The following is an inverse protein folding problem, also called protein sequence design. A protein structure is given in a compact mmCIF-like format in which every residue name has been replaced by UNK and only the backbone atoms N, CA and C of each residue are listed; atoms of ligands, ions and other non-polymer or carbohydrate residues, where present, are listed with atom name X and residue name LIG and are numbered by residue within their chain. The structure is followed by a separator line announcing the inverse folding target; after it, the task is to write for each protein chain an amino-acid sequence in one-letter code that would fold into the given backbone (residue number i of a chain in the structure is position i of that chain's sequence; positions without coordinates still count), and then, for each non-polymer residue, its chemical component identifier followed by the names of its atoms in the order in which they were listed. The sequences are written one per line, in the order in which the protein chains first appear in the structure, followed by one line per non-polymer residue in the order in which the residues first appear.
data_IF_463203166833
#
_entry.id   IF_463203166833
#
_cell.length_a   1.000
_cell.length_b   1.000
_cell.length_c   1.000
_cell.angle_alpha   90.00
_cell.angle_beta   90.00
_cell.angle_gamma   90.00
#
_symmetry.space_group_name_H-M   'P 1'
#
loop_
_entity.id
_entity.type
_entity.pdbx_description
1 polymer ?
#
# COMPACT_ATOMS: atom_id res chain seq x y z
N UNK A 1 11.85 32.99 8.58
CA UNK A 1 11.70 32.42 10.23
C UNK A 1 10.42 33.05 10.64
N UNK A 2 9.51 33.99 9.72
CA UNK A 2 8.44 34.63 10.49
C UNK A 2 6.85 34.06 10.02
N UNK A 3 7.06 33.31 9.50
CA UNK A 3 5.96 32.49 8.88
C UNK A 3 5.45 31.24 8.98
N UNK A 4 6.56 30.33 9.77
CA UNK A 4 6.81 29.04 10.50
C UNK A 4 6.03 29.20 12.00
N UNK A 5 5.94 30.22 12.28
CA UNK A 5 5.30 30.31 13.47
C UNK A 5 3.51 30.54 13.73
N UNK A 6 3.15 30.85 12.35
CA UNK A 6 1.90 31.51 12.57
C UNK A 6 1.37 29.95 12.22
N UNK A 7 1.32 28.90 11.93
CA UNK A 7 1.21 27.65 11.28
C UNK A 7 1.33 26.66 12.90
N UNK A 8 1.40 27.04 13.64
CA UNK A 8 1.79 26.35 14.99
C UNK A 8 2.21 24.83 15.40
N UNK A 9 3.64 24.89 13.91
CA UNK A 9 4.30 23.65 14.28
C UNK A 9 5.03 23.91 15.72
N UNK A 10 4.76 23.19 16.56
CA UNK A 10 5.62 23.00 18.33
C UNK A 10 5.08 21.79 18.12
N UNK A 11 4.94 21.02 17.49
CA UNK A 11 5.47 19.35 17.76
C UNK A 11 6.12 19.07 19.49
N UNK A 12 5.40 18.27 20.24
CA UNK A 12 5.81 17.99 21.63
C UNK A 12 8.14 17.68 21.30
N UNK A 13 8.31 18.52 22.25
CA UNK A 13 9.79 18.36 21.99
C UNK A 13 10.21 17.24 22.21
N UNK A 14 10.77 16.88 20.79
CA UNK A 14 11.75 15.50 20.81
C UNK A 14 12.45 14.99 22.35
N UNK A 15 12.34 14.15 22.98
CA UNK A 15 13.33 13.46 23.54
C UNK A 15 14.40 12.87 22.61
N UNK A 16 15.67 13.90 23.24
CA UNK A 16 17.08 13.41 21.67
C UNK A 16 17.10 11.24 21.61
N UNK A 17 16.47 11.41 21.14
CA UNK A 17 17.42 9.92 20.54
C UNK A 17 18.62 9.67 21.05
N UNK A 18 18.90 8.51 21.82
CA UNK A 18 20.48 8.73 21.52
C UNK A 18 21.09 8.00 20.74
N UNK A 19 21.90 8.74 20.09
CA UNK A 19 22.86 8.86 18.49
C UNK A 19 23.50 7.45 18.98
N UNK A 20 22.86 6.42 18.06
CA UNK A 20 23.74 5.38 17.59
C UNK A 20 24.92 6.12 16.56
N UNK A 21 25.72 5.99 17.76
CA UNK A 21 27.42 5.85 17.25
C UNK A 21 27.97 4.37 16.44
N UNK A 22 27.07 3.65 15.89
CA UNK A 22 27.59 2.81 15.41
C UNK A 22 27.81 3.30 13.92
N UNK A 23 28.96 2.56 13.17
CA UNK A 23 29.25 3.21 11.97
C UNK A 23 27.78 2.84 10.77
N UNK A 24 27.45 3.62 10.02
CA UNK A 24 26.44 3.42 9.32
C UNK A 24 27.28 2.96 7.88
N UNK A 25 26.07 1.29 8.24
CA UNK A 25 26.57 0.89 6.94
C UNK A 25 25.79 0.59 5.71
N UNK A 26 25.91 -0.25 4.10
CA UNK A 26 24.89 -0.37 3.52
C UNK A 26 24.78 -1.89 3.96
N UNK A 27 23.63 -2.35 3.33
CA UNK A 27 23.55 -3.84 3.08
C UNK A 27 24.05 -4.49 2.85
N UNK A 28 24.58 -5.83 2.94
CA UNK A 28 25.42 -6.76 2.08
C UNK A 28 25.11 -6.57 1.00
N UNK A 29 25.40 -6.74 0.01
CA UNK A 29 24.87 -6.46 -1.81
C UNK A 29 24.33 -8.18 -1.90
N UNK A 30 24.34 -9.54 -1.01
CA UNK A 30 23.67 -10.85 -0.83
C UNK A 30 22.34 -9.94 -0.81
N UNK A 31 21.61 -9.50 0.02
CA UNK A 31 20.50 -8.90 0.51
C UNK A 31 19.33 -8.42 -0.94
N UNK A 32 20.74 -8.05 -2.41
CA UNK A 32 19.92 -7.13 -3.17
C UNK A 32 19.90 -8.10 -4.23
N UNK A 33 20.59 -9.31 -4.39
CA UNK A 33 21.01 -10.04 -5.08
C UNK A 33 20.85 -11.61 -4.94
N UNK A 34 20.74 -12.33 -3.96
CA UNK A 34 20.08 -13.84 -3.29
C UNK A 34 18.68 -13.59 -3.73
N UNK A 35 18.52 -14.95 -4.37
CA UNK A 35 17.11 -15.63 -4.69
C UNK A 35 16.32 -15.99 -3.01
N UNK A 36 17.61 -16.36 -2.21
CA UNK A 36 16.73 -17.36 -0.96
C UNK A 36 16.68 -15.93 0.08
N UNK A 37 17.43 -14.92 -0.17
CA UNK A 37 16.73 -13.28 0.15
C UNK A 37 15.62 -13.21 0.17
N UNK A 38 15.10 -12.97 -1.14
CA UNK A 38 13.60 -12.75 -1.65
C UNK A 38 12.83 -13.38 -1.48
N UNK A 39 13.05 -14.73 -1.21
CA UNK A 39 12.00 -15.75 -0.78
C UNK A 39 11.51 -15.47 0.22
N UNK A 40 12.75 -15.45 1.62
CA UNK A 40 12.46 -14.76 2.46
C UNK A 40 11.61 -13.27 3.07
N UNK A 41 12.29 -12.41 2.08
CA UNK A 41 11.21 -11.29 2.08
C UNK A 41 9.81 -11.49 1.82
N UNK A 42 9.70 -11.71 0.86
CA UNK A 42 8.00 -12.61 0.32
C UNK A 42 7.22 -12.93 1.58
N UNK A 43 8.26 -14.37 2.23
CA UNK A 43 7.57 -14.72 3.54
C UNK A 43 7.44 -14.15 4.67
N UNK A 44 8.20 -13.06 5.23
CA UNK A 44 8.56 -12.59 6.53
C UNK A 44 7.94 -10.95 6.44
N UNK A 45 8.17 -10.81 4.99
CA UNK A 45 7.56 -8.94 4.80
C UNK A 45 5.91 -9.12 3.96
N UNK A 46 6.31 -9.47 2.58
CA UNK A 46 5.12 -9.11 1.79
C UNK A 46 3.71 -10.23 2.48
N UNK A 47 4.02 -11.14 3.18
CA UNK A 47 2.60 -11.91 3.27
C UNK A 47 2.64 -11.82 4.73
N UNK A 48 3.32 -10.94 5.50
CA UNK A 48 2.87 -10.67 7.10
C UNK A 48 2.62 -9.28 7.94
N UNK A 49 3.21 -8.11 6.51
CA UNK A 49 2.87 -7.03 6.90
C UNK A 49 1.73 -6.08 6.45
N UNK A 50 1.20 -5.24 6.88
CA UNK A 50 0.67 -3.95 6.04
C UNK A 50 1.10 -3.41 4.88
N UNK A 51 0.59 -3.21 3.66
CA UNK A 51 1.03 -2.53 2.45
C UNK A 51 -0.36 -1.88 2.08
N UNK A 52 -0.02 -0.59 1.78
CA UNK A 52 -0.76 0.75 1.27
C UNK A 52 -0.93 0.03 -0.21
N UNK A 53 -1.69 -0.12 -0.89
CA UNK A 53 -2.29 -0.83 -2.23
C UNK A 53 -2.85 0.33 -3.23
N UNK A 54 -3.91 1.20 -2.66
CA UNK A 54 -4.81 1.63 -3.26
C UNK A 54 -5.27 3.48 -2.58
N UNK A 55 -5.78 4.06 -3.64
CA UNK A 55 -6.81 4.52 -2.41
C UNK A 55 -8.63 4.60 -2.94
N UNK A 56 -9.41 4.55 -1.93
CA UNK A 56 -10.82 4.36 -2.13
C UNK A 56 -11.61 4.68 -3.42
N UNK A 57 -11.60 6.17 -3.67
CA UNK A 57 -11.77 6.57 -5.19
C UNK A 57 -11.65 6.05 -6.35
N UNK A 58 -10.94 4.70 -6.44
CA UNK A 58 -11.07 4.19 -7.52
C UNK A 58 -12.12 3.16 -7.30
N UNK A 59 -12.84 2.81 -6.38
CA UNK A 59 -13.73 1.88 -6.08
C UNK A 59 -15.14 3.39 -6.13
N UNK A 60 -16.21 3.00 -7.18
CA UNK A 60 -17.00 4.19 -7.39
C UNK A 60 -18.64 3.34 -6.92
N UNK A 61 -18.48 2.12 -7.52
CA UNK A 61 -20.03 1.70 -6.91
C UNK A 61 -19.63 -0.20 -6.16
N UNK A 62 -20.72 -0.59 -5.91
CA UNK A 62 -21.17 -2.03 -5.19
C UNK A 62 -20.50 -2.24 -6.92
N UNK A 63 -20.24 -3.44 -6.74
CA UNK A 63 -19.22 -4.64 -8.08
C UNK A 63 -18.13 -4.36 -8.63
N UNK A 64 -17.52 -2.68 -8.13
CA UNK A 64 -16.22 -2.59 -8.76
C UNK A 64 -15.14 -3.46 -8.06
N UNK A 65 -14.29 -4.14 -8.74
CA UNK A 65 -13.16 -4.61 -8.49
C UNK A 65 -11.97 -4.45 -9.33
N UNK A 66 -10.85 -4.56 -8.52
CA UNK A 66 -9.71 -4.24 -8.87
C UNK A 66 -8.17 -5.40 -8.09
N UNK A 67 -7.88 -6.14 -9.39
CA UNK A 67 -6.68 -7.13 -8.88
C UNK A 67 -5.45 -6.82 -8.98
N UNK A 68 -4.83 -7.08 -7.94
CA UNK A 68 -3.56 -6.47 -7.59
C UNK A 68 -2.34 -7.61 -7.60
N UNK A 69 -1.44 -7.34 -7.53
CA UNK A 69 -0.05 -8.64 -7.53
C UNK A 69 0.94 -8.01 -7.37
N UNK A 70 1.48 -8.78 -5.88
CA UNK A 70 2.81 -7.87 -4.77
C UNK A 70 3.84 -9.45 -4.35
N UNK A 71 4.85 -8.61 -5.12
CA UNK A 71 6.04 -10.02 -4.53
C UNK A 71 4.81 -11.32 -5.18
N UNK A 72 4.18 -11.31 -6.13
CA UNK A 72 3.95 -12.97 -6.73
C UNK A 72 2.84 -13.34 -6.34
N UNK A 73 1.88 -12.39 -4.76
CA UNK A 73 0.79 -13.10 -4.48
C UNK A 73 -0.05 -11.88 -5.30
N UNK A 74 -1.20 -12.94 -5.73
CA UNK A 74 -2.49 -12.39 -6.54
C UNK A 74 -3.25 -11.85 -6.01
N UNK A 75 -4.37 -10.68 -5.88
CA UNK A 75 -5.17 -10.66 -4.82
C UNK A 75 -6.02 -10.17 -5.34
N UNK A 76 -7.75 -9.23 -5.32
CA UNK A 76 -8.54 -8.99 -5.78
C UNK A 76 -8.92 -8.07 -4.37
N UNK A 77 -9.13 -6.47 -4.92
CA UNK A 77 -10.35 -6.05 -3.73
C UNK A 77 -11.04 -5.82 -4.70
N UNK A 78 -12.58 -6.28 -3.91
CA UNK A 78 -13.67 -5.59 -3.89
C UNK A 78 -15.02 -4.50 -3.38
N UNK A 79 -15.82 -3.97 -3.99
CA UNK A 79 -16.88 -3.35 -3.29
C UNK A 79 -18.13 -3.66 -3.16
N UNK A 80 -18.24 -4.04 -2.27
CA UNK A 80 -20.02 -4.24 -1.57
C UNK A 80 -20.19 -3.54 -1.24
N UNK A 81 -21.80 -2.85 -1.41
CA UNK A 81 -22.12 -2.13 -0.47
C UNK A 81 -21.31 -0.56 -0.64
N UNK A 82 -20.46 -0.18 0.64
CA UNK A 82 -19.29 0.94 0.71
C UNK A 82 -18.05 0.03 1.26
N UNK A 83 -18.36 -1.52 1.85
CA UNK A 83 -17.28 -2.31 2.50
C UNK A 83 -16.42 -2.58 1.33
N UNK A 84 -14.86 -2.34 1.51
CA UNK A 84 -13.82 -3.03 0.13
C UNK A 84 -13.60 -4.80 0.88
N UNK A 85 -14.11 -5.50 0.59
CA UNK A 85 -12.93 -6.84 0.84
C UNK A 85 -11.94 -7.10 0.21
N UNK A 86 -11.42 -8.10 0.27
CA UNK A 86 -9.82 -8.71 0.31
C UNK A 86 -9.98 -10.00 -0.14
N UNK A 87 -9.51 -10.87 -1.27
CA UNK A 87 -9.49 -11.99 -1.14
C UNK A 87 -8.02 -12.58 -1.96
N UNK A 88 -7.57 -13.45 -1.63
CA UNK A 88 -6.62 -13.83 -3.45
C UNK A 88 -7.31 -14.32 -4.06
N UNK A 89 -6.78 -14.17 -5.35
CA UNK A 89 -7.27 -14.67 -6.79
C UNK A 89 -7.38 -16.16 -6.99
N UNK A 90 -7.89 -16.92 -6.10
CA UNK A 90 -7.90 -18.34 -6.00
C UNK A 90 -9.27 -18.71 -5.93
N UNK A 91 -9.36 -19.82 -6.08
CA UNK A 91 -10.65 -20.66 -6.55
C UNK A 91 -10.75 -22.12 -5.40
N UNK A 92 -11.21 -21.60 -4.90
CA UNK A 92 -11.33 -22.81 -3.38
C UNK A 92 -11.39 -24.56 -4.22
N UNK A 93 -11.81 -24.48 -5.30
CA UNK A 93 -12.27 -25.76 -5.93
C UNK A 93 -10.68 -26.37 -6.53
N UNK A 94 -10.05 -26.04 -7.23
CA UNK A 94 -8.65 -26.38 -7.97
C UNK A 94 -7.93 -24.94 -8.17
N UNK A 95 -7.85 -24.24 -7.07
CA UNK A 95 -6.73 -23.11 -7.80
C UNK A 95 -6.64 -22.45 -8.74
N UNK A 96 -7.73 -22.44 -9.40
CA UNK A 96 -7.98 -21.57 -10.54
C UNK A 96 -8.04 -20.17 -10.57
N UNK A 97 -7.24 -18.90 -11.24
CA UNK A 97 -7.59 -18.00 -11.09
C UNK A 97 -9.43 -17.49 -11.19
N UNK A 98 -9.95 -16.56 -9.98
CA UNK A 98 -11.00 -16.49 -10.64
C UNK A 98 -11.76 -15.34 -10.95
N UNK A 99 -10.76 -14.53 -11.14
CA UNK A 99 -10.41 -13.17 -12.06
C UNK A 99 -9.42 -13.20 -12.76
N UNK A 100 -9.12 -13.05 -14.64
CA UNK A 100 -8.20 -13.06 -15.42
C UNK A 100 -8.06 -11.61 -15.69
N UNK A 101 -8.39 -10.60 -16.15
CA UNK A 101 -8.47 -9.07 -16.02
C UNK A 101 -7.88 -8.74 -15.12
N UNK A 102 -7.65 -7.37 -15.18
CA UNK A 102 -6.70 -6.43 -14.34
C UNK A 102 -7.98 -5.19 -13.11
N UNK A 103 -9.28 -5.44 -13.75
CA UNK A 103 -10.25 -4.92 -13.35
C UNK A 103 -11.51 -4.67 -13.78
N UNK A 104 -12.79 -4.41 -13.03
CA UNK A 104 -14.19 -4.31 -13.92
C UNK A 104 -15.06 -4.11 -12.90
N UNK A 105 -16.26 -4.70 -13.43
CA UNK A 105 -16.96 -4.71 -12.42
C UNK A 105 -18.17 -5.57 -12.65
N UNK A 106 -18.94 -6.19 -10.78
CA UNK A 106 -19.19 -7.55 -11.27
C UNK A 106 -20.58 -7.52 -10.18
N UNK A 107 -21.37 -9.03 -10.29
CA UNK A 107 -22.27 -8.74 -9.51
C UNK A 107 -22.00 -9.85 -8.34
N UNK A 108 -21.23 -10.98 -9.19
CA UNK A 108 -20.49 -12.11 -8.60
C UNK A 108 -19.58 -12.61 -9.48
N UNK A 109 -18.37 -13.02 -8.86
CA UNK A 109 -17.22 -13.74 -9.23
C UNK A 109 -17.94 -15.45 -10.04
N UNK A 110 -17.23 -15.55 -11.36
CA UNK A 110 -17.52 -16.94 -11.34
C UNK A 110 -16.15 -17.65 -12.23
N UNK A 111 -15.64 -18.51 -11.47
CA UNK A 111 -14.23 -18.88 -12.03
C UNK A 111 -14.72 -19.85 -13.04
N UNK A 112 -13.83 -19.73 -14.24
CA UNK A 112 -14.05 -20.31 -15.39
C UNK A 112 -13.67 -21.67 -15.73
N UNK A 113 -13.11 -22.42 -15.00
CA UNK A 113 -12.51 -23.20 -14.71
C UNK A 113 -14.03 -24.46 -14.77
N UNK A 114 -15.18 -24.11 -13.80
CA UNK A 114 -15.84 -25.36 -13.35
C UNK A 114 -17.34 -24.44 -12.81
N UNK A 115 -17.25 -23.46 -13.28
CA UNK A 115 -18.60 -22.67 -12.49
C UNK A 115 -18.22 -22.10 -11.48
N UNK A 116 -17.57 -22.26 -10.38
CA UNK A 116 -17.97 -21.80 -9.00
C UNK A 116 -17.76 -20.45 -8.92
N UNK A 117 -18.98 -20.07 -8.26
CA UNK A 117 -18.96 -18.42 -7.95
C UNK A 117 -19.14 -17.95 -6.66
N UNK A 118 -18.58 -16.84 -6.38
CA UNK A 118 -18.42 -16.03 -4.92
C UNK A 118 -18.84 -14.67 -5.23
N UNK A 119 -19.40 -14.50 -4.32
CA UNK A 119 -20.18 -12.96 -3.68
C UNK A 119 -19.20 -11.90 -3.58
N UNK A 120 -19.86 -10.64 -3.54
CA UNK A 120 -18.34 -9.05 -3.78
C UNK A 120 -17.78 -9.72 -2.32
N UNK A 121 -17.81 -10.50 -1.61
CA UNK A 121 -17.80 -10.79 -0.20
C UNK A 121 -17.46 -12.02 -0.02
N UNK A 122 -16.89 -12.59 -1.01
CA UNK A 122 -15.73 -13.85 -1.39
C UNK A 122 -16.64 -15.20 -0.74
N UNK A 123 -17.97 -15.00 -0.34
CA UNK A 123 -18.79 -15.93 0.17
C UNK A 123 -19.07 -16.99 -1.33
N UNK A 124 -18.85 -18.05 -0.94
CA UNK A 124 -19.40 -18.71 -1.89
C UNK A 124 -20.97 -19.18 -2.60
N UNK A 125 -21.32 -18.74 -3.62
CA UNK A 125 -22.55 -19.15 -3.57
C UNK A 125 -23.08 -20.35 -4.81
N UNK A 126 -22.56 -20.90 -5.40
CA UNK A 126 -22.79 -22.04 -6.28
C UNK A 126 -21.81 -22.81 -6.20
N UNK A 127 -21.55 -23.95 -6.28
CA UNK A 127 -20.49 -25.06 -6.71
C UNK A 127 -21.35 -26.20 -7.31
N UNK A 128 -21.53 -26.37 -8.41
CA UNK A 128 -22.13 -27.16 -9.39
C UNK A 128 -22.02 -28.10 -9.07
N UNK A 129 -22.35 -28.97 -9.17
CA UNK A 129 -22.29 -30.70 -8.18
C UNK A 129 -22.39 -30.84 -7.25
N UNK A 130 -21.48 -29.88 -6.73
CA UNK A 130 -20.90 -29.87 -5.42
C UNK A 130 -22.46 -29.67 -3.72
N UNK A 131 -23.33 -28.80 -4.72
CA UNK A 131 -24.65 -28.42 -3.94
C UNK A 131 -25.22 -29.47 -3.92
N UNK A 132 -25.20 -30.71 -4.18
CA UNK A 132 -26.00 -31.51 -4.77
C UNK A 132 -25.78 -32.81 -3.11
N UNK A 133 -24.50 -32.67 -2.41
CA UNK A 133 -24.09 -33.42 -1.58
C UNK A 133 -24.35 -32.38 -0.50
N UNK A 134 -25.17 -33.60 0.25
CA UNK A 134 -25.63 -33.06 2.20
C UNK A 134 -24.67 -32.53 2.90
N UNK A 135 -23.54 -33.09 2.91
CA UNK A 135 -22.61 -33.02 3.66
C UNK A 135 -21.23 -31.30 3.10
N UNK A 136 -21.93 -30.74 2.20
CA UNK A 136 -21.04 -30.09 1.54
C UNK A 136 -21.38 -28.85 1.68
N UNK A 137 -21.14 -27.71 2.79
CA UNK A 137 -20.68 -26.73 3.77
C UNK A 137 -19.97 -25.70 2.62
N UNK A 138 -21.35 -24.61 2.13
CA UNK A 138 -20.36 -23.44 1.20
C UNK A 138 -20.17 -22.37 2.28
N UNK A 139 -20.56 -22.47 3.38
CA UNK A 139 -19.40 -21.70 4.25
C UNK A 139 -18.19 -22.01 5.06
N UNK A 140 -17.97 -22.93 4.70
CA UNK A 140 -16.31 -23.39 4.56
C UNK A 140 -15.51 -23.03 3.47
N UNK A 141 -16.52 -22.86 2.57
CA UNK A 141 -15.60 -22.82 0.85
C UNK A 141 -15.70 -21.38 0.15
N UNK A 142 -15.70 -20.33 0.94
CA UNK A 142 -15.33 -19.16 0.46
C UNK A 142 -13.79 -18.74 0.29
N UNK A 143 -13.60 -17.77 -1.02
CA UNK A 143 -12.25 -17.17 -1.18
C UNK A 143 -11.38 -17.26 0.24
N UNK A 144 -10.34 -17.10 -0.14
CA UNK A 144 -9.52 -16.95 0.78
C UNK A 144 -9.23 -15.41 0.71
N UNK A 145 -9.77 -15.36 2.24
CA UNK A 145 -9.92 -13.81 2.78
C UNK A 145 -8.09 -12.87 2.96
N UNK A 146 -8.07 -11.93 2.61
CA UNK A 146 -6.55 -11.08 3.08
C UNK A 146 -7.94 -10.23 3.85
N UNK A 147 -6.53 -9.37 5.47
CA UNK A 147 -7.07 -8.28 5.65
C UNK A 147 -6.83 -6.98 4.81
N UNK A 148 -8.49 -6.38 5.10
CA UNK A 148 -8.40 -5.05 4.75
C UNK A 148 -8.67 -3.65 5.73
N UNK A 149 -7.67 -2.27 5.63
CA UNK A 149 -8.18 -1.72 6.37
C UNK A 149 -8.74 -0.44 5.30
N UNK A 150 -9.35 0.63 5.33
CA UNK A 150 -9.52 1.63 4.74
C UNK A 150 -9.13 2.78 5.89
N UNK A 151 -8.28 3.53 5.52
CA UNK A 151 -7.93 4.66 6.60
C UNK A 151 -8.35 6.25 6.33
N UNK A 152 -8.00 6.95 7.59
CA UNK A 152 -9.37 8.38 7.32
C UNK A 152 -8.44 8.98 6.03
N UNK A 153 -8.02 9.04 5.79
CA UNK A 153 -7.27 9.58 3.94
C UNK A 153 -7.72 8.83 3.07
N UNK A 154 -8.27 7.66 3.09
CA UNK A 154 -9.50 6.70 2.40
C UNK A 154 -7.97 5.71 1.54
N UNK A 155 -7.03 5.72 2.04
CA UNK A 155 -5.67 4.83 1.22
C UNK A 155 -6.59 3.43 2.00
N UNK A 156 -6.33 2.29 1.10
CA UNK A 156 -6.41 0.99 1.49
C UNK A 156 -5.49 0.20 1.53
N UNK A 157 -5.41 -0.27 2.51
CA UNK A 157 -4.11 -1.40 2.79
C UNK A 157 -4.69 -2.47 2.80
N UNK A 158 -3.22 -3.51 2.93
CA UNK A 158 -3.93 -5.06 2.72
C UNK A 158 -2.97 -5.73 3.83
N UNK A 159 -2.93 -6.80 4.17
CA UNK A 159 -2.30 -7.83 4.84
C UNK A 159 -2.45 -8.71 4.85
N UNK A 160 -1.56 -9.57 3.87
CA UNK A 160 -2.02 -11.10 3.54
C UNK A 160 -1.58 -12.26 4.55
N UNK A 161 -1.35 -11.78 6.03
CA UNK A 161 -1.39 -13.22 6.70
C UNK A 161 -2.65 -13.97 6.83
N UNK A 162 -2.39 -15.17 7.10
CA UNK A 162 -3.44 -16.32 7.07
C UNK A 162 -3.72 -16.63 8.55
N UNK A 163 -3.38 -15.81 9.72
CA UNK A 163 -3.98 -15.64 10.53
C UNK A 163 -5.91 -14.86 10.49
N UNK A 164 -5.63 -15.32 11.70
CA UNK A 164 -7.43 -14.57 11.59
C UNK A 164 -7.45 -13.27 12.37
N UNK A 165 -6.20 -13.28 13.39
CA UNK A 165 -5.72 -11.37 13.63
C UNK A 165 -4.71 -11.16 13.45
N UNK A 166 -4.49 -10.25 12.59
CA UNK A 166 -2.92 -10.02 12.03
C UNK A 166 -2.19 -9.11 12.73
N UNK A 167 -0.82 -8.59 13.15
CA UNK A 167 -0.66 -7.84 13.95
C UNK A 167 -1.59 -6.29 13.56
N UNK A 168 -2.28 -5.98 14.32
CA UNK A 168 -2.71 -4.73 14.38
C UNK A 168 -1.96 -3.53 13.38
N UNK A 169 -2.71 -2.82 12.32
CA UNK A 169 -1.90 -1.51 11.07
C UNK A 169 -1.41 -0.49 12.63
N UNK A 170 -2.30 -0.03 13.43
CA UNK A 170 -2.27 0.78 14.44
C UNK A 170 -0.78 0.72 15.03
N UNK A 171 0.19 -0.57 15.03
CA UNK A 171 0.97 -0.62 15.39
C UNK A 171 2.08 -0.28 14.96
N UNK A 172 2.43 -0.22 13.42
CA UNK A 172 3.18 0.82 12.37
C UNK A 172 3.00 1.65 11.98
N UNK A 173 1.36 1.94 12.23
CA UNK A 173 1.06 3.09 10.90
C UNK A 173 -0.17 3.91 12.03
N UNK A 174 0.14 3.84 12.98
CA UNK A 174 -0.93 4.88 14.16
C UNK A 174 -0.51 6.21 13.47
N UNK A 175 -1.71 7.04 13.08
CA UNK A 175 -1.51 8.41 12.77
C UNK A 175 -0.84 9.18 11.74
N UNK A 176 -0.59 7.70 11.16
CA UNK A 176 0.07 8.20 9.35
C UNK A 176 -1.06 8.63 8.14
N UNK A 177 -2.56 8.19 8.49
CA UNK A 177 -3.38 8.65 7.85
C UNK A 177 -3.97 10.21 8.90
N UNK A 178 -3.69 10.90 9.39
CA UNK A 178 -3.91 11.82 10.49
C UNK A 178 -2.99 13.09 10.33
N UNK A 179 -1.64 12.84 9.84
CA UNK A 179 -0.36 14.27 9.94
C UNK A 179 -1.23 15.29 9.15
N UNK A 180 -0.86 16.05 10.40
CA UNK A 180 -1.06 17.52 10.34
C UNK A 180 -1.04 17.95 8.90
N UNK A 181 0.02 17.92 8.23
CA UNK A 181 0.37 18.78 7.11
C UNK A 181 -0.82 17.84 5.62
N UNK A 182 -1.56 16.86 5.76
CA UNK A 182 -2.51 16.51 5.57
C UNK A 182 -4.08 17.27 5.72
N UNK A 183 -3.71 17.87 6.55
CA UNK A 183 -5.14 18.88 6.49
C UNK A 183 -5.61 20.09 5.57
N UNK A 184 -4.49 20.11 4.84
CA UNK A 184 -5.17 21.02 3.60
C UNK A 184 -5.67 20.26 2.43
N UNK A 185 -5.70 19.14 2.02
CA UNK A 185 -5.89 18.28 1.44
C UNK A 185 -7.08 17.54 1.69
N UNK A 186 -8.03 17.66 0.22
CA UNK A 186 -9.71 17.02 0.51
C UNK A 186 -9.17 15.55 -0.34
N UNK A 187 -9.21 14.25 0.17
CA UNK A 187 -8.24 13.08 -0.32
C UNK A 187 -9.66 12.39 -1.14
N UNK A 188 -10.99 13.05 -0.75
CA UNK A 188 -12.00 12.94 -1.32
C UNK A 188 -12.06 13.20 -2.70
N UNK A 189 -11.67 14.31 -2.82
CA UNK A 189 -11.85 14.98 -4.23
C UNK A 189 -11.09 14.34 -5.15
N UNK A 190 -10.01 13.98 -4.80
CA UNK A 190 -9.01 13.28 -5.84
C UNK A 190 -9.72 12.35 -6.71
N UNK A 191 -9.48 12.06 -7.91
CA UNK A 191 -9.58 10.87 -9.05
C UNK A 191 -8.60 10.16 -9.16
N UNK A 192 -8.70 8.94 -9.80
CA UNK A 192 -7.17 8.37 -10.77
C UNK A 192 -7.18 8.83 -12.02
N UNK A 193 -6.46 9.71 -12.61
CA UNK A 193 -6.27 10.50 -13.84
C UNK A 193 -5.64 9.14 -14.40
N UNK A 194 -4.41 8.66 -14.15
CA UNK A 194 -3.52 7.73 -15.51
C UNK A 194 -2.88 6.65 -14.67
N UNK A 195 -2.41 5.78 -15.07
CA UNK A 195 -1.03 4.64 -14.33
C UNK A 195 0.17 4.48 -14.97
N UNK A 196 1.04 4.95 -14.53
CA UNK A 196 2.09 4.12 -15.44
C UNK A 196 2.94 2.53 -14.58
N UNK A 197 3.46 2.31 -15.82
CA UNK A 197 3.93 0.93 -15.13
C UNK A 197 5.13 1.01 -15.69
N UNK A 198 6.25 0.44 -15.36
CA UNK A 198 7.95 0.05 -15.59
C UNK A 198 8.01 -1.15 -14.74
N UNK A 199 9.43 -1.54 -15.87
CA UNK A 199 9.94 -2.86 -15.85
C UNK A 199 11.33 -2.36 -15.42
N UNK A 200 11.89 -2.69 -14.19
CA UNK A 200 13.53 -3.35 -14.09
C UNK A 200 14.55 -3.75 -13.49
N UNK A 201 14.96 -4.51 -14.34
CA UNK A 201 15.98 -6.08 -13.59
C UNK A 201 16.74 -5.31 -12.04
N UNK A 202 16.43 -4.72 -11.50
CA UNK A 202 16.39 -4.33 -9.56
C UNK A 202 15.88 -5.03 -8.60
N UNK A 203 16.07 -5.13 -7.30
CA UNK A 203 15.63 -5.25 -6.36
C UNK A 203 14.93 -4.49 -5.90
N UNK A 204 13.39 -4.72 -5.47
CA UNK A 204 12.84 -3.46 -4.39
C UNK A 204 13.40 -2.85 -3.85
N UNK A 205 14.24 -3.20 -2.39
CA UNK A 205 15.04 -2.26 -1.70
C UNK A 205 15.76 -1.06 -2.13
N UNK A 206 16.41 -1.08 -3.73
CA UNK A 206 16.88 -0.35 -4.51
C UNK A 206 15.59 1.05 -4.34
N UNK A 207 14.67 0.68 -4.96
CA UNK A 207 13.72 2.02 -4.80
C UNK A 207 13.56 2.77 -3.48
N UNK A 208 13.45 1.74 -2.24
CA UNK A 208 13.49 2.23 -1.04
C UNK A 208 14.46 2.78 -0.86
N UNK A 209 15.91 2.87 -1.03
CA UNK A 209 17.15 3.25 -1.01
C UNK A 209 17.07 4.47 -1.10
N UNK A 210 16.79 4.54 -2.58
CA UNK A 210 16.66 5.65 -3.79
C UNK A 210 15.57 6.91 -3.05
N UNK A 211 14.27 6.65 -2.70
CA UNK A 211 13.36 7.39 -2.46
C UNK A 211 13.80 8.06 -0.81
N UNK A 212 14.86 7.49 -0.46
CA UNK A 212 14.76 7.66 1.19
C UNK A 212 15.87 8.60 1.64
N UNK A 213 16.53 8.88 0.56
CA UNK A 213 17.72 10.18 -0.11
C UNK A 213 16.92 11.14 -0.83
N UNK A 214 18.00 12.54 -0.61
CA UNK A 214 17.72 13.34 -1.82
C UNK A 214 19.34 13.87 -1.76
N UNK A 215 20.27 12.85 -1.95
CA UNK A 215 21.51 13.34 -2.18
C UNK A 215 21.77 13.43 -4.05
N UNK A 216 20.84 12.78 -4.23
CA UNK A 216 21.30 12.29 -6.38
C UNK A 216 19.91 13.55 -7.13
N UNK A 217 19.48 14.22 -6.17
CA UNK A 217 18.02 14.96 -6.54
C UNK A 217 18.81 15.93 -7.45
N UNK A 218 20.11 16.74 -7.23
CA UNK A 218 20.16 17.86 -7.95
C UNK A 218 20.84 17.50 -9.17
N UNK A 219 21.02 16.60 -9.10
CA UNK A 219 21.91 16.07 -10.51
C UNK A 219 20.97 14.89 -11.29
N UNK A 220 19.86 14.18 -10.87
CA UNK A 220 19.14 13.35 -11.53
C UNK A 220 18.21 13.99 -11.52
N UNK A 221 17.18 15.22 -10.85
CA UNK A 221 16.34 15.87 -10.90
C UNK A 221 16.17 16.94 -10.87
N UNK A 222 17.05 18.14 -11.96
CA UNK A 222 17.93 19.28 -11.82
C UNK A 222 16.37 19.97 -11.62
N UNK A 223 14.78 20.12 -12.14
CA UNK A 223 14.19 20.94 -12.11
C UNK A 223 13.45 20.91 -10.76
N UNK A 224 13.77 19.82 -9.69
CA UNK A 224 13.30 19.49 -8.37
C UNK A 224 13.07 20.74 -7.93
N UNK A 225 14.03 21.78 -8.07
CA UNK A 225 14.38 23.14 -7.19
C UNK A 225 13.45 24.06 -7.45
N UNK A 226 13.12 24.30 -8.31
CA UNK A 226 11.91 25.34 -8.76
C UNK A 226 10.26 24.52 -7.57
N UNK A 227 10.19 23.25 -7.83
CA UNK A 227 9.26 22.93 -6.78
C UNK A 227 9.54 23.02 -5.26
N UNK A 228 10.48 22.85 -4.60
CA UNK A 228 11.14 22.35 -3.63
C UNK A 228 12.72 23.03 -3.26
N UNK A 229 12.68 23.66 -1.99
CA UNK A 229 14.47 23.93 -1.60
C UNK A 229 14.68 22.31 -0.99
N UNK A 230 15.68 21.83 -1.67
CA UNK A 230 16.46 20.39 -1.28
C UNK A 230 17.14 21.28 -0.33
N UNK A 231 17.50 22.05 -0.21
CA UNK A 231 18.76 22.41 0.73
C UNK A 231 18.26 22.34 2.32
N UNK A 232 16.43 22.46 2.26
CA UNK A 232 15.69 22.54 3.58
C UNK A 232 15.28 21.12 3.87
N UNK A 233 15.69 19.68 3.24
CA UNK A 233 14.97 18.54 3.42
C UNK A 233 15.78 17.89 4.32
N UNK A 234 14.29 17.67 5.10
CA UNK A 234 14.63 16.84 6.22
C UNK A 234 13.69 15.30 5.52
N UNK A 235 14.42 14.70 6.95
CA UNK A 235 13.53 13.34 6.77
C UNK A 235 13.11 12.54 8.38
N UNK A 236 11.80 12.32 8.75
CA UNK A 236 11.36 11.76 10.03
C UNK A 236 10.90 10.93 10.10
N UNK A 237 11.68 9.55 11.21
CA UNK A 237 11.07 8.23 10.90
C UNK A 237 9.70 8.44 11.83
N UNK A 238 9.13 7.39 11.56
CA UNK A 238 7.50 7.31 12.41
C UNK A 238 7.28 6.06 11.94
N UNK A 239 8.05 4.75 13.24
CA UNK A 239 7.54 3.48 13.11
C UNK A 239 8.11 2.70 12.10
N UNK A 240 7.07 2.14 11.04
CA UNK A 240 6.86 1.57 9.55
C UNK A 240 7.02 2.67 8.38
N UNK A 241 7.13 4.08 8.48
CA UNK A 241 6.67 5.07 7.32
C UNK A 241 7.92 6.35 7.90
N UNK A 242 8.25 7.20 6.85
CA UNK A 242 9.99 7.73 6.74
C UNK A 242 9.09 9.19 5.78
N UNK A 243 8.69 10.41 6.36
CA UNK A 243 8.06 11.65 6.60
C UNK A 243 9.22 12.11 6.00
N UNK A 244 9.10 12.87 4.71
CA UNK A 244 9.97 14.03 3.89
C UNK A 244 9.28 15.31 4.09
N UNK A 245 9.91 16.01 4.19
CA UNK A 245 9.61 17.41 3.96
C UNK A 245 10.77 18.42 3.78
N UNK A 246 10.19 19.59 2.52
CA UNK A 246 11.20 20.32 2.19
C UNK A 246 10.53 21.28 2.07
N UNK A 247 11.14 22.96 2.50
CA UNK A 247 10.28 24.03 2.11
C UNK A 247 10.32 24.10 0.51
N UNK A 248 9.12 25.00 0.05
CA UNK A 248 8.62 25.55 -0.92
C UNK A 248 9.77 25.96 -1.78
N UNK A 249 10.01 25.32 -3.12
CA UNK A 249 11.01 26.52 -4.23
C UNK A 249 10.82 27.90 -4.18
N UNK A 250 11.73 28.35 -4.87
CA UNK A 250 11.89 29.76 -4.99
C UNK A 250 10.56 30.07 -6.30
N UNK A 251 9.83 31.06 -5.93
CA UNK A 251 8.28 31.30 -6.25
C UNK A 251 7.20 30.39 -6.46
N UNK A 252 7.25 29.47 -5.28
CA UNK A 252 6.56 28.44 -5.78
C UNK A 252 5.42 28.68 -4.24
N UNK A 253 4.25 28.52 -4.16
CA UNK A 253 3.41 27.99 -3.07
C UNK A 253 2.91 26.50 -2.45
N UNK A 254 3.65 25.74 -3.87
CA UNK A 254 3.44 24.62 -3.85
C UNK A 254 3.48 23.73 -2.25
N UNK A 255 2.93 23.73 -1.60
CA UNK A 255 3.45 22.35 -0.58
C UNK A 255 3.61 21.40 -0.84
N UNK A 256 4.72 20.41 -0.73
CA UNK A 256 4.69 18.84 -1.17
C UNK A 256 5.30 18.00 0.34
N UNK A 257 4.02 17.28 0.45
CA UNK A 257 4.12 16.22 1.77
C UNK A 257 4.16 14.60 1.48
N UNK A 258 5.52 14.09 1.21
CA UNK A 258 5.75 12.94 0.69
C UNK A 258 6.03 12.31 1.82
N UNK A 259 5.47 10.85 1.62
CA UNK A 259 6.05 9.59 2.94
C UNK A 259 6.39 8.48 1.86
N UNK A 260 6.88 7.15 3.10
CA UNK A 260 7.67 6.19 2.23
C UNK A 260 6.81 5.30 3.23
N UNK A 261 5.92 4.47 3.12
CA UNK A 261 5.70 3.65 4.15
C UNK A 261 6.08 2.21 3.45
N UNK A 262 6.65 1.70 4.60
CA UNK A 262 7.14 0.24 4.89
C UNK A 262 6.24 -0.39 4.10
N UNK A 263 6.65 -2.00 3.07
CA UNK A 263 7.79 -2.01 3.00
C UNK A 263 8.32 -1.26 1.35
N UNK A 264 7.50 -0.75 0.58
CA UNK A 264 7.43 -0.93 -1.01
C UNK A 264 6.66 0.58 -1.47
N UNK A 265 6.05 1.28 -1.06
CA UNK A 265 5.39 2.38 -1.17
C UNK A 265 5.43 3.91 -0.62
N UNK A 266 5.52 4.43 -1.42
CA UNK A 266 5.53 6.44 -1.66
C UNK A 266 4.16 6.63 -1.57
N UNK A 267 3.95 7.53 -0.98
CA UNK A 267 2.69 8.78 -1.71
C UNK A 267 3.65 10.13 -1.77
N UNK A 268 3.24 11.08 -2.73
CA UNK A 268 3.23 12.17 -2.56
C UNK A 268 2.76 13.11 -2.79
N UNK A 269 1.40 14.06 -2.14
CA UNK A 269 0.96 14.62 -2.33
C UNK A 269 1.06 16.20 -2.36
N UNK A 270 0.78 17.25 -3.54
CA UNK A 270 1.10 18.06 -3.57
C UNK A 270 -0.19 18.94 -3.07
#
# INVERSE_FOLDING_TARGET
MAILNYLGFSGPAREPVAEDKSPVRALPASWYTSEEMYQLERSAVFSKKWMLITQKTRFQKSGDWIKFEVAGYEFILSQKGDTIHGFHNVCRHRAYPVVEGQKGTARIFSCRYHGWSYGLDGKLAKAPKYDEYPDFDKSQNGMFKIHVKVDNAGFIWVNLDSAETPEPWEKEFAGIDMQERYGVYKFDDYYLDHEYTSTGAFNWKILADNFNECYHCPTSHPTIGTLADITTHDVQKNKASILHQSDSGEGSDMAISSTYHYPNVSTSVL
#
